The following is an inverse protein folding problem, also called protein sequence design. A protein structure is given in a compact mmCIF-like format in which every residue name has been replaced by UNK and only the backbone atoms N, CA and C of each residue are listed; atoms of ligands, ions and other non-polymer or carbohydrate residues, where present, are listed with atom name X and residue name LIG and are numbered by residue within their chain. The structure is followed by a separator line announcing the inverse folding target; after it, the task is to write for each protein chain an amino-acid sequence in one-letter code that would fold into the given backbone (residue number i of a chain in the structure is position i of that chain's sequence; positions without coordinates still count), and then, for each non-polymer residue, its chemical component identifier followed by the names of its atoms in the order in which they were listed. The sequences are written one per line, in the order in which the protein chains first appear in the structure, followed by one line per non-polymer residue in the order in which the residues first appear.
data_IF_677275070695
#
_entry.id   IF_677275070695
#
_cell.length_a   1.000
_cell.length_b   1.000
_cell.length_c   1.000
_cell.angle_alpha   90.00
_cell.angle_beta   90.00
_cell.angle_gamma   90.00
#
_symmetry.space_group_name_H-M   'P 1'
#
loop_
_entity.id
_entity.type
_entity.pdbx_description
1 polymer ?
#
# COMPACT_ATOMS: atom_id res chain seq x y z
N UNK A 1 -0.64 -18.19 18.89
CA UNK A 1 0.26 -17.00 19.40
C UNK A 1 1.43 -16.68 19.13
N UNK A 2 1.56 -15.66 18.38
CA UNK A 2 2.96 -15.55 17.75
C UNK A 2 3.71 -14.09 18.46
N UNK A 3 3.37 -13.99 20.05
CA UNK A 3 4.27 -13.24 20.67
C UNK A 3 5.09 -14.10 21.75
N UNK A 4 6.64 -13.77 21.61
CA UNK A 4 7.55 -14.11 22.34
C UNK A 4 7.75 -13.53 23.60
N UNK A 5 7.63 -13.70 24.86
CA UNK A 5 8.39 -12.93 25.44
C UNK A 5 9.61 -12.91 25.63
N UNK A 6 10.25 -11.41 25.48
CA UNK A 6 11.81 -11.56 25.57
C UNK A 6 12.38 -10.97 26.60
N UNK A 7 11.67 -10.48 27.53
CA UNK A 7 11.84 -10.08 28.77
C UNK A 7 10.83 -8.90 29.26
N UNK A 8 11.93 -7.82 31.02
CA UNK A 8 10.92 -7.23 31.07
C UNK A 8 12.18 -5.97 30.91
N UNK A 9 11.47 -5.16 30.73
CA UNK A 9 12.04 -3.44 30.62
C UNK A 9 12.01 -3.08 32.15
N UNK A 10 12.55 -2.04 32.34
CA UNK A 10 12.25 -0.51 33.30
C UNK A 10 12.95 0.47 32.69
N UNK A 11 11.13 0.77 32.46
CA UNK A 11 10.92 2.41 32.06
C UNK A 11 11.05 3.65 32.53
N UNK A 12 11.06 3.42 33.87
CA UNK A 12 11.37 4.69 34.80
C UNK A 12 11.44 3.73 36.48
N UNK A 13 12.12 4.68 37.02
CA UNK A 13 12.63 4.47 39.09
C UNK A 13 14.07 4.13 38.74
N UNK A 14 14.22 4.24 40.14
CA UNK A 14 15.74 3.26 41.03
C UNK A 14 15.85 2.40 41.02
N UNK A 15 16.84 1.49 40.61
CA UNK A 15 17.02 0.19 41.09
C UNK A 15 17.13 -1.04 39.91
N UNK A 16 17.69 -1.96 40.38
CA UNK A 16 17.99 -3.53 39.69
C UNK A 16 17.10 -4.43 39.82
N UNK A 17 16.73 -5.25 38.95
CA UNK A 17 16.58 -6.49 39.50
C UNK A 17 16.58 -7.06 40.48
N UNK A 18 17.67 -7.15 41.01
CA UNK A 18 17.95 -7.77 42.06
C UNK A 18 17.84 -7.39 43.49
N UNK A 19 17.25 -5.83 43.38
CA UNK A 19 16.71 -4.87 44.42
C UNK A 19 16.22 -3.38 43.79
N UNK A 20 15.04 -3.95 43.09
CA UNK A 20 13.90 -2.87 42.90
C UNK A 20 13.38 -1.78 44.17
N UNK A 21 13.75 -0.94 43.70
CA UNK A 21 13.14 0.20 44.46
C UNK A 21 11.43 0.14 43.49
N UNK A 22 10.60 -0.12 44.67
CA UNK A 22 8.89 -0.87 44.33
C UNK A 22 8.18 0.79 43.44
N UNK A 23 8.68 1.85 44.49
CA UNK A 23 8.16 2.77 44.77
C UNK A 23 8.60 3.96 43.10
N UNK A 24 7.39 3.77 42.17
CA UNK A 24 7.66 4.41 41.20
C UNK A 24 8.08 3.55 39.90
N UNK A 25 8.62 2.43 40.01
CA UNK A 25 9.46 1.94 38.78
C UNK A 25 8.39 1.12 37.84
N UNK A 26 8.38 1.48 36.55
CA UNK A 26 7.36 0.85 35.87
C UNK A 26 8.17 -0.13 35.19
N UNK A 27 7.38 -1.54 35.07
CA UNK A 27 8.29 -2.64 34.77
C UNK A 27 7.37 -3.17 33.29
N UNK A 28 7.93 -3.09 32.50
CA UNK A 28 6.79 -3.75 31.40
C UNK A 28 7.19 -4.62 30.74
N UNK A 29 6.32 -5.74 30.50
CA UNK A 29 6.98 -6.87 29.62
C UNK A 29 7.01 -6.57 28.25
N UNK A 30 8.46 -6.94 27.57
CA UNK A 30 8.60 -7.00 26.15
C UNK A 30 8.39 -8.30 25.51
N UNK A 31 7.67 -8.14 24.52
CA UNK A 31 7.40 -9.44 23.55
C UNK A 31 8.09 -8.87 22.03
N UNK A 32 7.96 -10.14 21.69
CA UNK A 32 8.64 -10.15 20.02
C UNK A 32 7.20 -10.55 19.31
N UNK A 33 6.75 -9.56 18.48
CA UNK A 33 5.78 -9.33 17.43
C UNK A 33 6.28 -9.88 15.98
N UNK A 34 5.85 -10.48 15.70
CA UNK A 34 6.51 -10.67 14.39
C UNK A 34 5.22 -9.65 13.06
N UNK A 35 6.00 -9.21 12.70
CA UNK A 35 5.81 -8.43 11.59
C UNK A 35 6.16 -8.68 10.14
N UNK A 36 6.49 -10.15 10.25
CA UNK A 36 7.25 -10.46 8.91
C UNK A 36 8.86 -9.46 8.59
N UNK A 37 8.95 -9.36 7.50
CA UNK A 37 9.91 -8.35 6.82
C UNK A 37 9.95 -6.98 6.44
N UNK A 38 8.66 -6.49 7.55
CA UNK A 38 8.57 -5.19 8.41
C UNK A 38 8.98 -4.36 9.26
N UNK A 39 9.12 -3.01 9.36
CA UNK A 39 9.34 -2.52 11.13
C UNK A 39 7.79 -1.65 10.51
N UNK A 40 7.37 -1.74 11.80
CA UNK A 40 6.08 -0.40 11.82
C UNK A 40 6.11 0.16 12.96
N UNK A 41 5.83 1.15 13.15
CA UNK A 41 5.98 2.54 14.27
C UNK A 41 4.92 2.56 14.29
N UNK A 42 4.14 3.51 15.42
CA UNK A 42 2.49 3.95 15.61
C UNK A 42 1.60 2.51 15.70
N UNK A 43 0.34 2.98 16.60
CA UNK A 43 -0.70 1.94 16.53
C UNK A 43 0.31 0.42 17.36
N UNK A 44 -0.95 -0.16 17.86
CA UNK A 44 -0.85 -1.44 18.68
C UNK A 44 -1.37 -2.72 17.58
N UNK A 45 0.19 -3.66 17.98
CA UNK A 45 -0.13 -4.80 17.46
C UNK A 45 -1.51 -5.70 18.24
N UNK A 46 -2.06 -6.61 16.96
CA UNK A 46 -3.48 -7.47 17.74
C UNK A 46 -4.88 -6.58 17.72
N UNK A 47 -4.04 -5.21 17.58
CA UNK A 47 -5.53 -4.11 17.58
C UNK A 47 -5.54 -3.37 16.20
N UNK A 48 -4.86 -2.74 15.92
CA UNK A 48 -5.05 -1.73 14.71
C UNK A 48 -3.80 -1.83 13.94
N UNK A 49 -3.07 -3.15 14.24
CA UNK A 49 -2.59 -4.34 12.63
C UNK A 49 -2.31 -5.31 13.25
N UNK A 50 -1.77 -6.43 12.50
CA UNK A 50 -1.42 -8.03 12.81
C UNK A 50 -0.53 -8.28 11.83
N UNK A 51 -0.05 -9.58 11.85
CA UNK A 51 0.65 -10.29 10.68
C UNK A 51 0.18 -11.35 10.61
N UNK A 52 0.12 -11.94 9.49
CA UNK A 52 -0.85 -13.11 8.86
C UNK A 52 0.43 -14.11 8.54
N UNK A 53 1.07 -15.43 8.34
CA UNK A 53 1.60 -16.25 7.24
C UNK A 53 2.77 -16.37 7.15
N UNK A 54 3.52 -17.15 6.92
CA UNK A 54 4.94 -17.13 6.91
C UNK A 54 5.59 -17.39 4.93
N UNK A 55 6.58 -16.78 5.88
CA UNK A 55 7.87 -16.48 4.36
C UNK A 55 6.98 -15.72 2.96
N UNK A 56 6.83 -16.25 1.89
CA UNK A 56 6.21 -15.75 0.76
C UNK A 56 5.17 -15.38 0.83
N UNK A 57 4.20 -15.87 1.56
CA UNK A 57 2.57 -15.43 2.28
C UNK A 57 2.18 -14.70 3.37
N UNK A 58 3.28 -14.23 4.02
CA UNK A 58 2.86 -13.14 4.86
C UNK A 58 2.14 -11.81 4.33
N UNK A 59 1.08 -11.56 5.28
CA UNK A 59 0.47 -10.20 5.36
C UNK A 59 0.59 -9.57 6.47
N UNK A 60 0.83 -8.24 6.00
CA UNK A 60 0.46 -7.02 6.82
C UNK A 60 -0.83 -6.65 6.72
N UNK A 61 -1.99 -6.66 7.83
CA UNK A 61 -2.88 -6.38 7.95
C UNK A 61 -3.04 -5.18 9.12
N UNK A 62 -3.56 -4.24 8.56
CA UNK A 62 -4.37 -2.44 8.95
C UNK A 62 -5.63 -2.45 9.03
N UNK A 63 -6.03 -2.56 10.04
CA UNK A 63 -7.58 -2.15 10.32
C UNK A 63 -7.78 -0.83 10.87
N UNK A 64 -6.61 -0.50 12.11
CA UNK A 64 -6.90 1.18 12.28
C UNK A 64 -6.55 2.14 11.77
N UNK A 65 -7.13 3.44 12.50
CA UNK A 65 -6.96 4.81 11.45
C UNK A 65 -5.91 5.55 12.08
N UNK A 66 -5.19 4.85 13.00
CA UNK A 66 -3.67 6.08 13.23
C UNK A 66 -2.82 6.51 11.85
N UNK A 67 -1.75 6.71 12.52
CA UNK A 67 -0.34 6.71 11.32
C UNK A 67 0.51 5.64 11.53
N UNK A 68 0.65 5.40 10.56
CA UNK A 68 1.69 4.21 10.97
C UNK A 68 2.86 4.58 9.80
N UNK A 69 4.36 4.22 10.31
CA UNK A 69 5.44 4.32 9.23
C UNK A 69 5.68 3.07 9.14
N UNK A 70 6.08 2.49 7.77
CA UNK A 70 6.36 1.40 6.94
C UNK A 70 8.09 1.73 6.72
N UNK A 71 9.37 0.56 7.15
CA UNK A 71 9.68 0.29 6.75
C UNK A 71 10.16 -0.95 5.96
N UNK A 72 11.40 -1.61 5.77
CA UNK A 72 11.94 -2.85 5.61
C UNK A 72 12.99 -3.34 7.22
N UNK A 73 13.40 -4.54 7.14
CA UNK A 73 13.69 -4.56 8.20
C UNK A 73 14.88 -4.79 7.69
N UNK A 74 15.99 -4.61 8.59
CA UNK A 74 17.55 -4.24 8.11
C UNK A 74 18.02 -5.21 7.20
N UNK A 75 18.82 -5.14 6.37
CA UNK A 75 19.12 -6.39 5.43
C UNK A 75 18.11 -6.88 4.38
N UNK A 76 17.13 -6.27 4.51
CA UNK A 76 16.07 -6.72 3.62
C UNK A 76 15.97 -5.42 2.47
N UNK A 77 16.61 -6.05 1.40
CA UNK A 77 16.57 -4.69 0.24
C UNK A 77 15.02 -4.79 -0.55
N UNK A 78 14.00 -5.86 -0.86
CA UNK A 78 12.74 -6.35 -0.77
C UNK A 78 11.81 -7.41 -0.60
N UNK A 79 11.01 -7.17 -0.62
CA UNK A 79 10.27 -8.69 0.01
C UNK A 79 8.92 -8.78 -1.13
N UNK A 80 8.64 -10.22 -0.58
CA UNK A 80 7.20 -10.54 -1.37
C UNK A 80 6.26 -10.64 -0.48
N UNK A 81 5.89 -10.30 1.41
CA UNK A 81 4.87 -10.03 1.72
C UNK A 81 3.60 -9.03 1.12
N UNK A 82 2.60 -8.53 1.71
CA UNK A 82 1.68 -7.83 1.31
C UNK A 82 1.32 -7.02 2.30
N UNK A 83 0.63 -5.85 2.19
CA UNK A 83 -0.10 -5.39 2.58
C UNK A 83 -1.20 -5.09 2.35
N UNK A 84 -2.27 -5.24 3.31
CA UNK A 84 -3.55 -5.04 3.50
C UNK A 84 -4.19 -3.72 4.14
N UNK A 85 -4.68 -2.93 4.16
CA UNK A 85 -5.66 -2.09 4.68
C UNK A 85 -7.00 -2.00 4.08
N UNK A 86 -7.64 -2.39 5.49
CA UNK A 86 -9.30 -3.26 5.40
C UNK A 86 -10.15 -2.46 6.10
N UNK A 87 -9.84 -2.05 6.96
CA UNK A 87 -10.65 -0.86 7.93
C UNK A 87 -9.60 0.16 8.23
N UNK A 88 -10.80 1.14 8.56
CA UNK A 88 -10.32 2.57 9.57
C UNK A 88 -9.71 3.44 8.35
N UNK A 89 -9.28 4.75 8.51
CA UNK A 89 -8.60 5.59 7.66
C UNK A 89 -7.41 6.00 7.96
N UNK A 90 -6.65 4.86 7.82
CA UNK A 90 -5.03 5.23 8.23
C UNK A 90 -4.15 6.30 7.22
N UNK A 91 -3.11 6.74 8.09
CA UNK A 91 -1.72 7.39 7.11
C UNK A 91 -0.93 5.90 7.31
N UNK A 92 -0.73 5.67 6.28
CA UNK A 92 0.71 5.18 6.02
C UNK A 92 1.97 5.86 5.49
N UNK A 93 3.21 5.90 6.29
CA UNK A 93 4.37 6.65 5.93
C UNK A 93 5.17 5.58 5.18
N UNK A 94 5.39 5.91 3.88
CA UNK A 94 6.36 4.81 3.56
C UNK A 94 7.92 5.18 3.41
N UNK A 95 8.80 4.27 4.21
CA UNK A 95 10.28 4.45 4.07
C UNK A 95 10.68 3.81 3.30
N UNK A 96 11.04 3.84 1.87
CA UNK A 96 12.11 2.62 1.22
C UNK A 96 11.67 1.48 1.16
N UNK A 97 10.31 1.30 0.74
CA UNK A 97 9.35 -0.11 0.84
C UNK A 97 8.92 -0.36 -0.66
N UNK A 98 10.09 -1.65 -0.59
CA UNK A 98 9.98 -2.11 -2.07
C UNK A 98 8.94 -3.66 -1.83
N UNK A 99 7.95 -3.91 -2.27
CA UNK A 99 7.49 -5.20 -2.93
C UNK A 99 7.43 -5.93 -4.24
N UNK A 100 7.85 -7.09 -4.05
CA UNK A 100 8.08 -7.84 -5.56
C UNK A 100 6.94 -9.12 -5.33
N UNK A 101 5.88 -9.25 -5.54
CA UNK A 101 5.05 -10.00 -4.67
C UNK A 101 3.78 -10.35 -5.86
N UNK A 102 3.25 -11.24 -5.84
CA UNK A 102 1.93 -11.79 -6.48
C UNK A 102 0.93 -10.52 -6.68
N UNK A 103 0.36 -10.34 -5.23
CA UNK A 103 -0.23 -8.80 -4.80
C UNK A 103 0.55 -7.49 -3.44
N UNK A 104 0.64 -6.49 -4.09
CA UNK A 104 1.67 -5.88 -3.42
C UNK A 104 0.58 -4.78 -2.08
N UNK A 105 0.62 -4.27 -2.40
CA UNK A 105 -0.38 -3.44 -1.36
C UNK A 105 -2.16 -3.50 -1.77
N UNK A 106 -3.13 -3.20 -0.95
CA UNK A 106 -4.53 -3.09 -1.43
C UNK A 106 -5.35 -2.57 -0.21
N UNK A 107 -6.00 -1.45 -0.38
CA UNK A 107 -6.88 -0.53 -0.10
C UNK A 107 -7.80 -1.31 -0.04
N UNK A 108 -8.58 -1.96 0.57
CA UNK A 108 -9.76 -2.82 0.26
C UNK A 108 -10.97 -1.78 1.32
N UNK A 109 -12.03 -1.27 0.16
CA UNK A 109 -13.39 -0.74 0.98
C UNK A 109 -13.33 0.48 1.88
N UNK A 110 -12.10 0.83 1.86
CA UNK A 110 -11.78 1.80 3.00
C UNK A 110 -10.83 3.16 1.85
N UNK A 111 -10.77 4.01 2.80
CA UNK A 111 -9.86 5.16 2.73
C UNK A 111 -8.73 5.10 3.17
N UNK A 112 -7.14 5.28 2.83
CA UNK A 112 -6.07 5.15 2.90
C UNK A 112 -5.38 6.88 2.08
N UNK A 113 -4.58 7.07 3.52
CA UNK A 113 -3.76 8.23 2.92
C UNK A 113 -2.10 7.43 3.11
N UNK A 114 -1.45 7.91 1.46
CA UNK A 114 0.22 7.28 1.58
C UNK A 114 0.65 8.55 1.49
N UNK A 115 1.82 8.24 2.44
CA UNK A 115 2.60 9.76 2.24
C UNK A 115 4.09 8.91 1.78
N UNK A 116 4.50 9.56 1.11
CA UNK A 116 5.94 9.15 0.37
C UNK A 116 7.14 9.56 1.35
N UNK A 117 8.15 9.22 1.78
CA UNK A 117 9.53 9.10 1.81
C UNK A 117 10.58 8.33 1.17
N UNK A 118 11.62 8.64 1.00
CA UNK A 118 12.61 8.09 -0.08
C UNK A 118 12.22 7.17 -1.13
N UNK A 119 12.05 5.83 -1.90
CA UNK A 119 12.30 5.19 -3.07
C UNK A 119 11.34 4.22 -2.28
N UNK A 120 9.91 4.49 -2.95
CA UNK A 120 9.23 3.19 -2.63
C UNK A 120 8.62 2.48 -4.33
N UNK A 121 8.62 1.12 -4.11
CA UNK A 121 8.06 0.32 -5.11
C UNK A 121 7.23 -0.79 -5.08
N UNK A 122 6.33 -1.16 -5.46
CA UNK A 122 5.69 -1.94 -5.56
C UNK A 122 4.85 -2.47 -7.11
N UNK A 123 5.55 -3.64 -7.11
CA UNK A 123 5.73 -4.52 -8.67
C UNK A 123 5.01 -6.01 -8.20
N UNK A 124 4.12 -5.91 -9.04
CA UNK A 124 3.25 -7.47 -9.15
C UNK A 124 4.20 -8.02 -10.09
N UNK A 125 3.79 -9.07 -9.26
CA UNK A 125 4.60 -10.24 -10.50
C UNK A 125 3.79 -11.31 -11.11
N UNK A 126 2.38 -11.24 -10.89
CA UNK A 126 1.54 -12.07 -11.55
C UNK A 126 1.14 -13.40 -11.74
N UNK A 127 1.79 -14.06 -10.61
CA UNK A 127 1.69 -16.01 -10.32
C UNK A 127 1.06 -16.18 -9.67
N UNK A 128 -0.57 -15.89 -9.56
CA UNK A 128 -1.34 -16.73 -8.71
C UNK A 128 -2.47 -17.28 -10.01
N UNK A 129 -2.61 -18.83 -9.32
CA UNK A 129 -3.89 -19.46 -10.41
C UNK A 129 -5.29 -19.29 -10.07
N UNK A 130 -5.36 -18.02 -9.16
CA UNK A 130 -7.02 -17.43 -9.28
C UNK A 130 -6.92 -15.99 -8.82
N UNK A 131 -8.05 -15.55 -9.21
CA UNK A 131 -8.53 -13.82 -9.67
C UNK A 131 -8.02 -13.38 -8.50
N UNK A 132 -6.35 -13.19 -8.52
CA UNK A 132 -5.90 -12.07 -7.00
C UNK A 132 -5.85 -11.03 -8.10
N UNK A 133 -5.81 -10.33 -7.50
CA UNK A 133 -5.50 -8.44 -8.13
C UNK A 133 -4.11 -8.39 -8.47
N UNK A 134 -3.79 -8.05 -9.29
CA UNK A 134 -2.42 -8.07 -9.89
C UNK A 134 -1.88 -6.32 -10.03
N UNK A 135 -2.87 -6.02 -9.38
CA UNK A 135 -2.18 -4.58 -9.69
C UNK A 135 -1.01 -3.95 -9.05
N UNK A 136 -0.39 -3.00 -9.32
CA UNK A 136 1.29 -2.39 -8.64
C UNK A 136 0.45 -2.03 -6.91
N UNK A 137 -0.83 -0.95 -6.91
CA UNK A 137 -1.46 -0.75 -5.76
C UNK A 137 -2.65 -0.97 -6.20
N UNK A 138 -3.69 -1.82 -5.36
CA UNK A 138 -4.97 -2.72 -5.91
C UNK A 138 -5.93 -1.34 -5.05
N UNK A 139 -6.66 -0.73 -5.31
CA UNK A 139 -7.80 0.12 -4.62
C UNK A 139 -8.75 -0.79 -4.99
N UNK A 140 -9.97 -1.24 -4.53
CA UNK A 140 -10.98 -1.75 -4.38
C UNK A 140 -12.00 -1.28 -4.31
N UNK A 141 -13.64 -1.82 -4.76
CA UNK A 141 -14.36 -1.37 -4.58
C UNK A 141 -14.87 -0.70 -3.18
N UNK A 142 -15.73 0.89 -3.53
CA UNK A 142 -15.67 1.57 -2.45
C UNK A 142 -14.52 2.26 -1.38
N UNK A 143 -13.46 1.74 -2.22
CA UNK A 143 -11.95 2.10 -1.56
C UNK A 143 -11.59 3.45 -2.20
N UNK A 144 -10.48 4.04 -1.33
CA UNK A 144 -10.47 5.25 -2.08
C UNK A 144 -8.51 5.71 -1.47
N UNK A 145 -7.77 6.00 -2.35
CA UNK A 145 -6.25 6.26 -2.30
C UNK A 145 -5.98 8.11 -2.40
N UNK A 146 -5.16 8.03 -1.54
CA UNK A 146 -4.23 9.64 -1.26
C UNK A 146 -3.02 9.27 -1.53
N UNK A 147 -2.16 10.00 -2.07
CA UNK A 147 -0.81 10.74 -2.06
C UNK A 147 -0.58 11.53 -2.56
N UNK A 148 0.42 11.75 -1.29
CA UNK A 148 1.51 13.44 -0.94
C UNK A 148 2.93 12.64 -0.55
N UNK A 149 3.48 13.26 -0.54
CA UNK A 149 5.17 13.71 -0.43
C UNK A 149 5.45 14.31 1.42
N UNK A 150 6.24 13.35 1.88
CA UNK A 150 6.27 14.10 3.66
C UNK A 150 6.75 15.15 3.66
N UNK A 151 7.08 15.95 2.42
CA UNK A 151 7.68 17.20 1.83
C UNK A 151 6.54 18.16 1.98
N UNK A 152 5.15 17.27 1.90
CA UNK A 152 3.82 18.20 1.87
C UNK A 152 3.37 18.23 0.38
N UNK A 153 2.18 18.84 0.00
CA UNK A 153 1.15 18.83 -0.77
C UNK A 153 2.23 19.15 -1.42
N UNK A 154 2.09 19.42 -3.31
CA UNK A 154 2.99 19.19 -4.30
C UNK A 154 4.77 19.43 -4.55
N UNK A 155 4.85 18.45 -3.47
CA UNK A 155 6.07 18.26 -3.54
C UNK A 155 6.33 17.63 -4.31
N UNK A 156 7.98 17.39 -4.99
CA UNK A 156 8.12 16.06 -5.98
C UNK A 156 8.97 14.95 -4.87
N UNK A 157 9.60 15.31 -3.84
CA UNK A 157 10.09 14.72 -2.70
C UNK A 157 9.04 13.53 -2.52
N UNK A 158 10.32 12.07 -2.11
CA UNK A 158 9.26 10.76 -2.04
C UNK A 158 9.31 10.45 -3.41
N UNK A 159 9.73 9.24 -3.89
CA UNK A 159 8.96 8.18 -4.95
C UNK A 159 7.91 7.11 -5.18
N UNK A 160 7.69 7.23 -5.70
CA UNK A 160 6.60 5.50 -5.72
C UNK A 160 6.87 4.82 -7.23
N UNK A 161 7.10 3.92 -7.72
CA UNK A 161 6.74 3.26 -8.87
C UNK A 161 6.03 1.90 -8.73
N UNK A 162 4.99 2.27 -9.17
CA UNK A 162 3.80 0.73 -9.12
C UNK A 162 3.51 -0.03 -10.59
N UNK A 163 3.61 -1.04 -10.50
CA UNK A 163 3.56 -1.68 -11.70
C UNK A 163 2.43 -3.31 -11.42
N UNK A 164 1.60 -3.15 -12.38
CA UNK A 164 0.47 -3.90 -12.37
C UNK A 164 1.11 -5.41 -13.40
N UNK A 165 0.64 -6.23 -13.36
CA UNK A 165 1.03 -7.74 -14.31
C UNK A 165 -0.10 -8.83 -14.93
N UNK A 166 -0.11 -8.81 -15.94
CA UNK A 166 -1.15 -9.87 -16.38
C UNK A 166 -0.39 -10.87 -16.44
N UNK A 167 -1.40 -11.72 -15.91
CA UNK A 167 -1.94 -13.66 -16.21
C UNK A 167 -1.60 -13.49 -18.12
N UNK A 168 -0.12 -14.00 -18.89
CA UNK A 168 -0.03 -13.94 -20.06
C UNK A 168 -1.12 -15.33 -20.89
N UNK A 169 -1.28 -16.22 -19.76
CA UNK A 169 -1.49 -17.46 -20.00
C UNK A 169 -3.57 -17.62 -19.45
N UNK A 170 -3.63 -16.85 -19.08
CA UNK A 170 -5.24 -16.58 -18.95
C UNK A 170 -5.70 -15.44 -19.88
N UNK A 171 -6.36 -15.97 -20.69
CA UNK A 171 -7.17 -15.39 -21.74
C UNK A 171 -8.40 -14.35 -21.29
N UNK A 172 -9.26 -14.54 -19.78
CA UNK A 172 -9.79 -14.08 -19.50
C UNK A 172 -9.09 -12.94 -18.59
N UNK A 173 -7.92 -12.87 -18.09
CA UNK A 173 -7.27 -11.96 -17.77
C UNK A 173 -7.33 -10.49 -18.83
N UNK A 174 -7.63 -9.34 -17.99
CA UNK A 174 -7.74 -8.16 -18.76
C UNK A 174 -7.02 -6.95 -18.58
N UNK A 175 -5.62 -6.71 -17.96
CA UNK A 175 -5.29 -6.21 -17.25
C UNK A 175 -5.30 -5.35 -15.90
N UNK A 176 -3.82 -5.46 -15.87
CA UNK A 176 -4.28 -4.62 -14.04
C UNK A 176 -3.67 -3.52 -14.56
N UNK A 177 -4.42 -2.40 -13.35
CA UNK A 177 -3.53 -0.90 -13.12
C UNK A 177 -2.24 -1.23 -12.62
N UNK A 178 -1.20 0.18 -12.45
CA UNK A 178 -0.36 0.53 -11.74
C UNK A 178 -0.75 0.80 -10.38
N UNK A 179 -1.89 1.49 -10.68
CA UNK A 179 -2.33 2.39 -9.38
C UNK A 179 -3.90 2.08 -9.21
N UNK A 180 -4.48 1.45 -8.96
CA UNK A 180 -5.88 1.50 -9.08
C UNK A 180 -6.86 -0.14 -8.90
N UNK A 181 -7.80 -0.09 -9.81
CA UNK A 181 -8.44 -1.45 -9.93
C UNK A 181 -9.62 -1.65 -10.00
N UNK A 182 -11.02 -1.29 -8.84
CA UNK A 182 -11.73 -0.83 -9.32
C UNK A 182 -12.40 -0.10 -7.90
N UNK A 183 -11.23 1.07 -8.01
CA UNK A 183 -10.89 2.58 -6.81
C UNK A 183 -12.27 3.30 -7.34
N UNK A 184 -12.82 3.58 -6.49
CA UNK A 184 -13.93 5.37 -6.36
C UNK A 184 -13.01 6.48 -6.49
N UNK A 185 -12.22 6.28 -5.72
CA UNK A 185 -10.99 7.89 -5.65
C UNK A 185 -9.68 7.22 -5.51
N UNK A 186 -9.12 8.17 -6.43
CA UNK A 186 -7.65 7.94 -6.66
C UNK A 186 -7.24 10.01 -6.38
N UNK A 187 -6.34 10.34 -5.39
CA UNK A 187 -6.02 11.28 -5.25
C UNK A 187 -4.47 11.58 -5.24
N UNK A 188 -3.70 11.96 -5.97
CA UNK A 188 -2.26 12.77 -5.84
C UNK A 188 -2.47 14.01 -5.75
N UNK A 189 -1.23 14.57 -4.13
CA UNK A 189 -0.72 15.68 -4.04
C UNK A 189 0.44 16.54 -4.38
N UNK A 190 1.31 14.95 -4.44
CA UNK A 190 2.96 15.13 -4.13
C UNK A 190 3.59 14.11 -4.34
N UNK A 191 4.71 13.98 -4.32
CA UNK A 191 5.83 12.89 -4.61
C UNK A 191 6.53 12.64 -5.73
N UNK A 192 6.98 11.41 -6.88
CA UNK A 192 7.21 11.51 -8.19
C UNK A 192 6.78 10.24 -8.18
N UNK A 193 6.05 10.20 -9.10
CA UNK A 193 4.71 9.08 -9.34
C UNK A 193 5.44 8.14 -10.87
N UNK A 194 5.38 7.19 -10.74
CA UNK A 194 5.88 5.96 -11.96
C UNK A 194 4.79 4.83 -11.80
N UNK A 195 3.63 4.99 -12.52
CA UNK A 195 2.43 3.82 -12.31
C UNK A 195 2.47 3.14 -13.89
N UNK A 196 2.74 2.19 -14.09
CA UNK A 196 2.96 1.01 -15.30
C UNK A 196 1.52 0.36 -14.81
N UNK A 197 0.92 0.28 -16.18
CA UNK A 197 -0.56 -0.83 -16.06
C UNK A 197 0.43 -2.11 -17.00
N UNK A 198 -0.06 -2.98 -17.06
CA UNK A 198 -0.14 -4.39 -17.99
C UNK A 198 -0.56 -4.39 -18.80
N UNK A 199 -0.71 -5.23 -20.09
CA UNK A 199 -1.48 -5.47 -21.44
C UNK A 199 -2.61 -4.91 -21.10
N UNK A 200 -3.81 -3.67 -21.58
CA UNK A 200 -4.96 -4.01 -21.33
C UNK A 200 -5.32 -3.02 -19.61
N UNK A 201 -4.30 -2.96 -19.24
CA UNK A 201 -4.36 -1.97 -18.05
C UNK A 201 -4.07 -0.36 -17.93
N UNK A 202 -4.70 0.46 -17.11
CA UNK A 202 -4.08 1.82 -17.25
C UNK A 202 -2.87 2.17 -16.22
N UNK A 203 -1.83 2.85 -16.41
CA UNK A 203 -1.09 3.64 -15.52
C UNK A 203 -1.76 3.49 -14.24
N UNK A 204 -2.82 4.40 -14.40
CA UNK A 204 -3.68 5.19 -12.97
C UNK A 204 -4.79 4.68 -13.29
N UNK A 205 -5.95 4.43 -12.79
CA UNK A 205 -7.16 4.51 -13.19
C UNK A 205 -8.00 1.98 -12.42
N UNK A 206 -8.71 2.03 -13.30
CA UNK A 206 -9.87 0.88 -12.95
C UNK A 206 -9.37 0.14 -14.27
N UNK A 207 -9.30 -1.22 -13.42
CA UNK A 207 -8.60 -2.53 -14.47
C UNK A 207 -9.91 -2.61 -16.16
N UNK A 208 -9.13 -3.19 -16.47
CA UNK A 208 -9.99 -3.79 -18.31
C UNK A 208 -10.99 -4.49 -17.28
N UNK A 209 -12.00 -4.63 -18.45
CA UNK A 209 -13.10 -5.84 -17.28
C UNK A 209 -13.33 -7.04 -18.22
N UNK A 210 -14.09 -7.68 -17.73
CA UNK A 210 -14.78 -8.80 -18.28
C UNK A 210 -15.98 -8.53 -18.18
N UNK A 211 -16.56 -8.07 -19.70
CA UNK A 211 -17.98 -7.80 -19.48
C UNK A 211 -18.34 -6.95 -19.12
N UNK A 212 -19.70 -5.91 -19.20
CA UNK A 212 -20.67 -5.01 -19.20
C UNK A 212 -20.54 -4.62 -17.52
N UNK A 213 -20.25 -5.25 -16.74
CA UNK A 213 -20.20 -4.69 -15.01
C UNK A 213 -19.96 -4.11 -14.11
N UNK A 214 -18.88 -3.38 -14.57
CA UNK A 214 -18.33 -2.13 -13.91
C UNK A 214 -18.65 -0.92 -14.44
N UNK A 215 -19.89 -0.59 -13.87
CA UNK A 215 -20.60 0.90 -13.88
C UNK A 215 -19.99 2.14 -13.30
N UNK A 216 -19.12 1.43 -12.22
CA UNK A 216 -18.97 2.74 -11.28
C UNK A 216 -17.53 3.77 -11.92
N UNK A 217 -17.86 5.01 -11.57
CA UNK A 217 -17.43 6.13 -12.60
C UNK A 217 -15.88 5.72 -11.04
N UNK A 218 -14.80 5.68 -11.85
CA UNK A 218 -13.08 6.43 -10.93
C UNK A 218 -12.87 8.04 -11.03
N UNK A 219 -13.14 8.36 -10.03
CA UNK A 219 -12.48 10.04 -10.04
C UNK A 219 -11.08 10.06 -9.50
N UNK A 220 -10.32 10.75 -10.42
CA UNK A 220 -8.80 10.95 -10.65
C UNK A 220 -8.80 12.54 -10.06
N UNK A 221 -8.21 12.44 -9.06
CA UNK A 221 -7.65 13.91 -8.73
C UNK A 221 -6.28 13.89 -8.66
N UNK A 222 -5.29 15.31 -9.78
CA UNK A 222 -4.19 15.10 -9.70
C UNK A 222 -3.45 16.58 -9.32
N UNK A 223 -3.30 17.21 -7.77
CA UNK A 223 -3.28 18.73 -8.06
C UNK A 223 -1.65 18.87 -7.42
N UNK A 224 -0.85 18.07 -7.57
CA UNK A 224 0.81 18.36 -7.06
C UNK A 224 1.49 16.63 -7.62
N UNK A 225 3.04 17.55 -6.90
CA UNK A 225 3.51 16.58 -7.44
C UNK A 225 3.93 16.14 -8.85
N UNK A 226 5.04 14.85 -9.58
CA UNK A 226 4.99 14.78 -10.38
C UNK A 226 4.62 12.91 -11.33
N UNK A 227 4.04 13.29 -11.84
CA UNK A 227 3.18 11.85 -12.65
C UNK A 227 3.02 11.33 -13.93
N UNK A 228 4.17 10.37 -14.12
CA UNK A 228 4.00 9.44 -15.02
C UNK A 228 3.11 8.54 -15.12
N UNK A 229 2.33 7.77 -15.91
CA UNK A 229 1.13 7.13 -15.98
C UNK A 229 1.54 6.49 -17.35
N UNK A 230 1.48 5.42 -17.51
CA UNK A 230 2.06 4.05 -18.50
C UNK A 230 0.62 3.51 -18.73
N UNK A 231 -0.08 3.39 -19.54
CA UNK A 231 -0.86 2.33 -19.94
C UNK A 231 -0.43 1.23 -21.53
N UNK A 232 -0.61 0.16 -21.21
CA UNK A 232 -0.48 -0.89 -22.13
C UNK A 232 -1.17 -1.05 -23.12
N UNK A 233 -1.95 -0.93 -24.27
CA UNK A 233 -2.58 -0.98 -25.11
C UNK A 233 -4.21 -0.51 -24.01
N UNK A 234 -3.79 0.46 -23.48
CA UNK A 234 -5.44 1.15 -22.45
C UNK A 234 -4.64 2.61 -22.10
N UNK A 235 -5.28 3.48 -21.90
CA UNK A 235 -4.60 4.77 -21.20
C UNK A 235 -4.23 4.92 -20.32
N UNK A 236 -2.99 5.78 -19.88
CA UNK A 236 -2.02 5.95 -18.99
C UNK A 236 -2.65 6.01 -17.58
N UNK A 237 -4.16 7.30 -18.17
CA UNK A 237 -4.53 7.34 -16.88
C UNK A 237 -6.52 7.47 -17.40
N UNK A 238 -6.93 6.57 -16.78
CA UNK A 238 -8.67 6.12 -17.21
C UNK A 238 -8.90 4.80 -16.52
N UNK A 239 -9.86 4.23 -17.60
CA UNK A 239 -10.01 2.98 -17.62
C UNK A 239 -9.31 2.21 -18.51
N UNK A 240 -8.96 0.75 -18.08
CA UNK A 240 -8.45 -0.12 -19.12
C UNK A 240 -9.53 -1.17 -20.11
N UNK A 241 -8.64 -1.90 -20.86
CA UNK A 241 -9.41 -2.14 -22.15
C UNK A 241 -11.26 -3.07 -21.66
N UNK A 242 -11.72 -2.51 -22.63
CA UNK A 242 -13.41 -2.83 -22.07
C UNK A 242 -13.75 -2.78 -21.02
N UNK A 243 -13.34 -1.73 -20.18
CA UNK A 243 -14.04 -1.62 -19.35
C UNK A 243 -14.96 0.36 -19.78
N UNK A 244 -16.36 -0.17 -19.42
CA UNK A 244 -17.41 0.87 -20.04
C UNK A 244 -17.97 1.90 -19.13
N UNK A 245 -17.22 1.90 -17.65
CA UNK A 245 -17.04 3.21 -16.90
C UNK A 245 -16.67 3.73 -17.28
N UNK A 246 -17.03 5.24 -16.30
CA UNK A 246 -16.86 6.24 -16.79
C UNK A 246 -15.58 7.05 -15.63
N UNK A 247 -14.25 7.50 -16.89
CA UNK A 247 -13.33 8.11 -15.79
C UNK A 247 -13.12 9.52 -15.66
N UNK A 248 -13.31 10.02 -14.68
CA UNK A 248 -13.14 11.34 -14.19
C UNK A 248 -11.87 11.88 -13.68
N UNK A 249 -10.89 12.58 -14.81
CA UNK A 249 -10.29 12.98 -14.65
C UNK A 249 -9.58 14.50 -14.16
N UNK A 250 -9.21 14.90 -13.23
CA UNK A 250 -8.75 16.25 -12.66
C UNK A 250 -7.29 16.57 -12.95
N UNK A 251 -7.24 17.12 -13.78
CA UNK A 251 -5.28 17.49 -13.39
C UNK A 251 -5.52 19.17 -12.83
N UNK A 252 -5.02 19.59 -12.01
CA UNK A 252 -4.46 20.95 -11.79
C UNK A 252 -3.57 21.94 -12.78
N UNK A 253 -4.11 23.00 -13.22
CA UNK A 253 -2.94 23.54 -13.95
C UNK A 253 -1.69 24.20 -13.24
N UNK A 254 -0.66 23.92 -13.92
CA UNK A 254 0.40 23.93 -14.13
C UNK A 254 1.08 22.89 -13.72
N UNK A 255 1.08 21.47 -13.08
CA UNK A 255 1.81 20.54 -13.29
C UNK A 255 3.13 20.20 -14.75
N UNK A 256 4.19 19.77 -14.22
CA UNK A 256 4.70 19.34 -15.17
C UNK A 256 5.02 17.84 -15.53
#
# INVERSE_FOLDING_TARGET
RDEMFLGWIIESGYGTFAKPSWENTVITAQYYRDTGDFVITGGQYGVDYSFEGKNEWGLLRITGSGTYEISLKEGICDTNQQILIEKGTPTIILHDVRIVSYGTMEISGTKAKLVLDGENSFESTGYASSYKKTNGITVSENGSLEITSICGDESTEGSLYAKGHRNPYDDWDRGHAGIGGLAEQITIKGGTIYAEGSDGGPGIGNNGALGSSSSDPVHISITGGQVTAVGKNAPGIGNGEKNLGAAAVAIADGLK
#
